data_IF_444174579639
#
_entry.id   IF_444174579639
#
_cell.length_a   1.000
_cell.length_b   1.000
_cell.length_c   1.000
_cell.angle_alpha   90.00
_cell.angle_beta   90.00
_cell.angle_gamma   90.00
#
_symmetry.space_group_name_H-M   'P 1'
#
loop_
_entity.id
_entity.type
_entity.pdbx_description
1 polymer ?
#
# COMPACT_ATOMS: atom_id res chain seq x y z
N UNK A 1 10.87 -14.76 9.41
CA UNK A 1 11.14 -14.65 8.11
C UNK A 1 10.13 -14.24 7.30
N UNK A 2 9.62 -12.98 7.45
CA UNK A 2 9.18 -12.52 5.80
C UNK A 2 9.68 -12.79 4.90
N UNK A 3 8.96 -13.19 3.65
CA UNK A 3 9.44 -13.56 2.22
C UNK A 3 9.08 -11.91 2.25
N UNK A 4 10.62 -11.79 0.69
CA UNK A 4 10.48 -10.20 0.11
C UNK A 4 9.02 -9.92 -0.86
N UNK A 5 8.19 -10.87 -1.03
CA UNK A 5 6.90 -10.90 -1.44
C UNK A 5 5.54 -10.34 -0.55
N UNK A 6 5.87 -10.14 0.39
CA UNK A 6 4.74 -9.62 1.61
C UNK A 6 4.86 -8.05 1.34
N UNK A 7 4.61 -7.68 0.23
CA UNK A 7 4.62 -6.28 -0.34
C UNK A 7 3.87 -5.80 -1.82
N UNK A 8 3.47 -4.70 -1.60
CA UNK A 8 2.95 -3.81 -3.27
C UNK A 8 3.44 -3.31 -3.68
N UNK A 9 4.30 -2.85 -4.38
CA UNK A 9 5.25 -2.02 -5.26
C UNK A 9 3.95 -0.96 -6.09
N UNK A 10 4.73 0.68 -6.11
CA UNK A 10 3.76 1.48 -7.30
C UNK A 10 3.54 0.41 -8.12
N UNK A 11 2.28 0.49 -8.96
CA UNK A 11 1.89 -0.19 -10.55
C UNK A 11 1.35 -1.65 -10.05
N UNK A 12 1.53 -2.06 -8.71
CA UNK A 12 1.02 -3.33 -8.24
C UNK A 12 -0.21 -3.58 -7.47
N UNK A 13 -0.83 -4.48 -7.65
CA UNK A 13 -2.38 -4.48 -7.37
C UNK A 13 -2.89 -5.70 -6.75
N UNK A 14 -3.62 -5.88 -6.15
CA UNK A 14 -4.48 -6.96 -5.44
C UNK A 14 -5.66 -7.01 -5.96
N UNK A 15 -6.72 -8.15 -6.25
CA UNK A 15 -7.97 -8.17 -6.37
C UNK A 15 -8.76 -8.90 -5.59
N UNK A 16 -10.00 -9.26 -5.05
CA UNK A 16 -10.90 -9.61 -5.17
C UNK A 16 -11.71 -9.98 -6.20
N UNK A 17 -13.38 -10.43 -5.97
CA UNK A 17 -14.45 -10.50 -6.77
C UNK A 17 -14.64 -9.40 -6.88
N UNK A 18 -14.58 -8.12 -6.12
CA UNK A 18 -15.74 -6.65 -6.47
C UNK A 18 -14.81 -5.67 -5.98
N UNK A 19 -13.24 -6.14 -5.50
CA UNK A 19 -12.58 -4.42 -4.87
C UNK A 19 -11.10 -4.86 -5.54
N UNK A 20 -10.15 -4.07 -5.83
CA UNK A 20 -8.86 -3.84 -6.35
C UNK A 20 -8.35 -3.25 -5.17
N UNK A 21 -7.51 -3.55 -4.16
CA UNK A 21 -6.46 -2.28 -3.76
C UNK A 21 -5.29 -2.29 -4.61
N UNK A 22 -4.79 -0.83 -4.52
CA UNK A 22 -3.72 -0.84 -5.95
C UNK A 22 -2.73 0.41 -5.33
N UNK A 23 -1.45 0.27 -5.36
CA UNK A 23 -0.62 1.25 -5.16
C UNK A 23 -0.39 1.80 -6.37
N UNK A 24 -0.91 3.46 -6.67
CA UNK A 24 -0.78 3.96 -7.68
C UNK A 24 0.15 4.15 -8.32
N UNK A 25 1.32 5.02 -9.57
CA UNK A 25 2.36 4.84 -9.75
C UNK A 25 2.61 6.44 -9.13
N UNK A 26 2.01 7.25 -8.79
CA UNK A 26 1.86 8.29 -8.15
C UNK A 26 2.22 8.34 -6.99
N UNK A 27 1.75 7.30 -6.44
CA UNK A 27 2.18 6.98 -4.67
C UNK A 27 0.70 6.43 -3.58
N UNK A 28 -0.18 6.61 -4.73
CA UNK A 28 -1.16 6.55 -3.75
C UNK A 28 -1.94 5.03 -3.38
N UNK A 29 -2.23 4.59 -2.28
CA UNK A 29 -2.96 2.81 -1.51
C UNK A 29 -4.44 3.77 -1.82
N UNK A 30 -4.89 3.06 -3.42
CA UNK A 30 -6.73 3.15 -3.47
C UNK A 30 -7.11 1.86 -3.24
N UNK A 31 -8.36 1.65 -3.05
CA UNK A 31 -8.75 0.83 -2.92
C UNK A 31 -10.22 1.08 -3.97
N UNK A 32 -10.20 0.25 -4.86
CA UNK A 32 -11.44 0.72 -5.88
C UNK A 32 -12.63 -0.30 -5.50
N UNK A 33 -13.87 -0.39 -6.04
CA UNK A 33 -14.79 -1.03 -6.38
C UNK A 33 -14.62 -1.39 -8.38
N UNK A 34 -14.48 -2.50 -8.60
CA UNK A 34 -14.70 -3.23 -9.84
C UNK A 34 -15.94 -2.94 -10.54
N UNK A 35 -17.09 -2.96 -10.18
CA UNK A 35 -18.40 -2.68 -10.53
C UNK A 35 -18.42 -1.94 -11.79
N UNK A 36 -17.61 -0.40 -11.39
CA UNK A 36 -17.58 0.99 -11.69
C UNK A 36 -16.58 1.44 -11.60
N UNK A 37 -15.33 0.76 -11.33
CA UNK A 37 -13.97 1.77 -11.02
C UNK A 37 -14.33 2.47 -10.02
N UNK A 38 -14.84 2.56 -9.02
CA UNK A 38 -15.53 3.70 -8.67
C UNK A 38 -14.05 3.72 -7.04
N UNK A 39 -13.65 4.65 -6.55
CA UNK A 39 -12.74 5.23 -5.62
C UNK A 39 -13.63 5.20 -4.22
N UNK A 40 -13.74 4.03 -3.65
CA UNK A 40 -13.53 3.58 -1.66
C UNK A 40 -13.50 4.22 -1.11
N UNK A 41 -11.72 4.49 -1.34
CA UNK A 41 -10.68 4.96 -0.41
C UNK A 41 -9.59 5.05 -1.05
N UNK A 42 -9.21 6.10 0.07
CA UNK A 42 -7.46 5.86 -0.55
C UNK A 42 -6.56 6.44 0.68
N UNK A 43 -5.25 6.31 0.67
CA UNK A 43 -4.42 6.64 2.05
C UNK A 43 -3.76 8.76 1.50
N UNK A 44 -4.16 8.90 0.36
CA UNK A 44 -3.86 10.57 0.90
C UNK A 44 -2.66 10.78 0.50
N UNK A 45 -1.79 10.00 -0.40
CA UNK A 45 -0.34 9.76 -0.70
C UNK A 45 0.32 10.10 -2.24
N UNK A 46 -0.48 10.77 -2.31
CA UNK A 46 -0.43 11.04 -4.45
C UNK A 46 0.64 11.68 -4.00
N UNK A 47 1.70 11.81 -5.12
CA UNK A 47 3.00 12.72 -4.84
C UNK A 47 3.88 12.23 -4.59
N UNK A 48 4.24 10.83 -4.11
CA UNK A 48 5.15 9.88 -3.48
C UNK A 48 5.45 8.49 -4.41
N UNK A 49 5.53 8.93 -5.63
CA UNK A 49 6.10 7.95 -6.61
C UNK A 49 7.01 7.14 -6.16
N UNK A 50 6.78 6.25 -6.66
CA UNK A 50 7.49 4.71 -6.29
C UNK A 50 7.30 4.08 -4.94
N UNK A 51 6.27 4.46 -4.37
CA UNK A 51 6.10 4.29 -2.99
C UNK A 51 6.08 2.70 -3.19
N UNK A 52 5.93 2.19 -1.87
CA UNK A 52 5.58 0.71 -1.27
C UNK A 52 4.36 0.45 -0.61
N UNK A 53 3.64 -0.31 -0.29
CA UNK A 53 2.85 -1.12 0.61
C UNK A 53 3.76 -2.39 1.61
N UNK A 54 3.83 -2.38 2.65
CA UNK A 54 3.86 -3.68 3.29
C UNK A 54 3.73 -3.55 4.26
N UNK A 55 2.99 -4.89 4.91
CA UNK A 55 2.74 -5.79 5.65
C UNK A 55 3.78 -5.83 6.97
N UNK A 56 3.93 -5.37 7.99
CA UNK A 56 5.10 -5.78 9.12
C UNK A 56 4.92 -6.64 10.01
N UNK A 57 5.95 -6.92 10.23
CA UNK A 57 6.43 -8.21 11.66
C UNK A 57 5.53 -7.96 12.71
N UNK A 58 5.13 -6.66 13.05
CA UNK A 58 4.01 -6.54 13.94
C UNK A 58 2.75 -6.31 14.15
N UNK A 59 2.46 -6.54 12.67
CA UNK A 59 0.79 -6.59 11.99
C UNK A 59 0.88 -4.93 11.64
N UNK A 60 1.58 -4.47 11.52
CA UNK A 60 0.91 -2.69 10.93
C UNK A 60 1.40 -3.08 9.09
N UNK A 61 0.10 -2.34 9.15
CA UNK A 61 0.40 -2.29 7.39
C UNK A 61 0.96 -0.81 7.55
N UNK A 62 2.11 -0.31 6.07
CA UNK A 62 2.21 0.48 6.22
C UNK A 62 2.43 0.81 4.76
N UNK A 63 2.53 2.58 4.13
CA UNK A 63 3.23 2.78 2.76
C UNK A 63 4.41 3.34 3.27
N UNK A 64 5.36 2.99 2.68
CA UNK A 64 6.29 4.24 2.38
C UNK A 64 7.10 4.68 1.09
N UNK A 65 7.77 5.76 1.08
CA UNK A 65 8.24 6.01 0.05
C UNK A 65 9.34 4.74 -0.35
N UNK A 66 10.05 5.17 -2.04
CA UNK A 66 10.13 4.76 -2.79
C UNK A 66 11.77 4.07 -2.32
N UNK A 67 12.34 4.54 -1.02
CA UNK A 67 13.32 4.41 -0.51
C UNK A 67 13.54 4.12 0.49
N UNK A 68 12.10 3.89 1.39
CA UNK A 68 11.96 3.59 2.68
C UNK A 68 11.57 1.76 3.07
N UNK A 69 10.89 1.41 3.94
CA UNK A 69 10.76 0.40 4.22
C UNK A 69 10.66 -0.12 5.80
N UNK A 70 10.00 -1.43 6.27
CA UNK A 70 10.42 -2.07 8.18
C UNK A 70 11.91 -1.92 7.93
N UNK A 71 12.37 -1.15 9.54
CA UNK A 71 13.65 -0.77 9.35
C UNK A 71 14.66 0.42 9.17
N UNK A 72 14.14 0.97 7.93
CA UNK A 72 14.61 1.89 7.44
C UNK A 72 14.08 2.80 7.32
N UNK A 73 12.83 3.04 7.61
CA UNK A 73 12.02 4.10 7.56
C UNK A 73 11.11 4.96 6.73
N UNK A 74 10.84 6.11 6.22
CA UNK A 74 9.92 6.87 5.31
C UNK A 74 8.60 6.25 5.45
N UNK A 75 7.83 6.24 6.34
CA UNK A 75 6.45 6.09 6.32
C UNK A 75 6.04 7.14 5.88
N UNK A 76 4.55 6.97 4.89
CA UNK A 76 3.55 8.42 4.83
C UNK A 76 2.43 8.02 5.08
N UNK A 77 2.03 6.71 5.45
CA UNK A 77 0.50 6.51 6.29
C UNK A 77 1.21 4.97 6.78
N UNK A 78 0.11 4.95 7.54
CA UNK A 78 0.29 3.45 8.21
C UNK A 78 -1.71 3.39 8.54
N UNK A 79 -2.00 1.57 9.26
CA UNK A 79 -3.03 1.43 9.79
C UNK A 79 -2.77 1.93 11.05
N UNK A 80 -2.03 1.78 11.87
CA UNK A 80 -1.57 2.11 13.42
C UNK A 80 -2.40 0.37 14.02
N UNK A 81 -2.09 -0.39 13.26
CA UNK A 81 -2.44 -1.80 13.98
C UNK A 81 -1.68 -2.44 14.73
N UNK A 82 -1.57 -2.99 15.71
CA UNK A 82 -0.40 -4.19 16.32
C UNK A 82 -0.78 -5.73 16.71
N UNK A 83 -0.36 -6.35 16.39
CA UNK A 83 -0.25 -7.96 17.04
C UNK A 83 -0.13 -7.79 18.24
#
# INVERSE_FOLDING_TARGET
MPSPESRLSAGQQVYTKTTCLAVQWDGDLVLYRLSDNAVMWHSNTAGNGGALLKIQNDGNLVVHKADGGEGIGNAIWATNTFA
#
